data_IF_064734664506
#
_entry.id   IF_064734664506
#
_cell.length_a   1.000
_cell.length_b   1.000
_cell.length_c   1.000
_cell.angle_alpha   90.00
_cell.angle_beta   90.00
_cell.angle_gamma   90.00
#
_symmetry.space_group_name_H-M   'P 1'
#
loop_
_entity.id
_entity.type
_entity.pdbx_description
1 polymer ?
#
# COMPACT_ATOMS: atom_id res chain seq x y z
N UNK A 1 20.19 4.70 9.42
CA UNK A 1 20.13 3.34 9.40
C UNK A 1 20.19 2.66 8.02
N UNK A 2 21.27 1.74 8.21
CA UNK A 2 21.99 1.08 7.12
C UNK A 2 20.62 -0.19 6.82
N UNK A 3 20.91 -0.40 6.13
CA UNK A 3 19.73 -1.86 5.03
C UNK A 3 19.85 -2.67 5.75
N UNK A 4 20.84 -3.25 5.84
CA UNK A 4 21.67 -4.57 7.21
C UNK A 4 20.99 -4.33 8.46
N UNK A 5 20.46 -3.37 9.08
CA UNK A 5 19.81 -3.42 10.39
C UNK A 5 18.71 -3.48 10.03
N UNK A 6 18.05 -3.09 9.34
CA UNK A 6 16.36 -3.34 8.76
C UNK A 6 16.00 -4.78 8.89
N UNK A 7 16.44 -5.90 8.43
CA UNK A 7 16.33 -7.45 8.30
C UNK A 7 16.89 -7.51 9.83
N UNK A 8 17.25 -6.71 10.74
CA UNK A 8 17.95 -7.50 11.70
C UNK A 8 16.99 -7.27 13.00
N UNK A 9 15.87 -6.11 13.16
CA UNK A 9 14.64 -5.31 13.39
C UNK A 9 13.92 -6.63 13.27
N UNK A 10 13.55 -6.87 12.10
CA UNK A 10 12.78 -7.69 11.51
C UNK A 10 12.81 -9.60 12.54
N UNK A 11 14.31 -10.13 12.30
CA UNK A 11 14.49 -11.24 12.74
C UNK A 11 14.10 -11.13 14.14
N UNK A 12 14.99 -10.04 15.15
CA UNK A 12 14.37 -9.79 16.33
C UNK A 12 12.99 -9.58 16.66
N UNK A 13 12.13 -8.91 15.76
CA UNK A 13 10.63 -8.83 16.17
C UNK A 13 10.00 -10.21 16.50
N UNK A 14 10.29 -11.34 15.77
CA UNK A 14 10.12 -12.77 14.94
C UNK A 14 10.97 -13.89 16.03
N UNK A 15 12.16 -13.77 16.59
CA UNK A 15 12.38 -13.83 18.04
C UNK A 15 11.50 -13.53 19.31
N UNK A 16 11.19 -12.09 19.07
CA UNK A 16 9.90 -12.34 20.45
C UNK A 16 8.88 -12.50 19.86
N UNK A 17 8.61 -13.52 18.80
CA UNK A 17 7.32 -14.18 18.74
C UNK A 17 6.24 -13.28 18.09
N UNK A 18 6.64 -12.15 17.52
CA UNK A 18 6.06 -11.15 16.47
C UNK A 18 5.58 -11.42 15.13
N UNK A 19 4.60 -11.55 14.55
CA UNK A 19 4.27 -12.02 13.12
C UNK A 19 4.55 -10.59 12.13
N UNK A 20 4.73 -10.99 11.56
CA UNK A 20 5.70 -10.33 10.08
C UNK A 20 3.99 -9.92 9.51
N UNK A 21 2.90 -10.48 9.82
CA UNK A 21 1.61 -9.47 9.25
C UNK A 21 1.40 -8.28 10.70
N UNK A 22 1.94 -8.44 11.87
CA UNK A 22 1.61 -7.39 12.34
C UNK A 22 2.53 -6.15 12.64
N UNK A 23 3.67 -6.63 12.07
CA UNK A 23 4.86 -5.43 11.48
C UNK A 23 4.52 -4.88 10.97
N UNK A 24 4.04 -5.48 9.33
CA UNK A 24 3.24 -4.85 8.28
C UNK A 24 1.95 -4.10 8.56
N UNK A 25 1.30 -4.48 9.50
CA UNK A 25 -0.06 -3.58 9.88
C UNK A 25 0.41 -2.39 10.28
N UNK A 26 1.42 -2.17 11.62
CA UNK A 26 2.03 -1.41 11.48
C UNK A 26 2.47 -0.28 11.02
N UNK A 27 3.41 -0.72 10.32
CA UNK A 27 4.16 -0.10 9.47
C UNK A 27 2.94 0.52 8.07
N UNK A 28 1.84 -0.04 7.74
CA UNK A 28 1.04 0.64 6.78
C UNK A 28 0.13 1.87 7.62
N UNK A 29 -0.26 1.20 9.06
CA UNK A 29 -0.92 2.61 9.51
C UNK A 29 -0.10 3.57 9.91
N UNK A 30 1.02 3.46 10.33
CA UNK A 30 2.12 4.65 10.44
C UNK A 30 1.82 5.41 8.57
N UNK A 31 1.93 4.52 7.74
CA UNK A 31 1.96 5.44 6.57
C UNK A 31 0.57 6.03 6.28
N UNK A 32 -0.09 5.08 6.33
CA UNK A 32 -1.57 5.72 6.24
C UNK A 32 -2.16 7.25 7.07
N UNK A 33 -1.34 7.12 8.56
CA UNK A 33 -0.82 8.28 9.31
C UNK A 33 -0.72 9.37 8.69
N UNK A 34 0.70 8.95 8.40
CA UNK A 34 1.36 10.20 7.76
C UNK A 34 0.93 10.47 6.59
N UNK A 35 0.40 10.23 5.29
CA UNK A 35 -0.59 10.28 4.23
C UNK A 35 -0.96 11.87 4.71
N UNK A 36 -2.47 11.08 6.14
CA UNK A 36 -3.26 12.04 6.22
C UNK A 36 -3.16 13.51 6.49
N UNK A 37 -2.00 13.02 7.17
CA UNK A 37 -1.19 14.37 7.85
C UNK A 37 -1.00 15.26 6.95
N UNK A 38 -0.19 14.62 5.35
CA UNK A 38 -0.21 15.71 4.41
C UNK A 38 -1.24 15.83 3.79
N UNK A 39 -2.06 15.14 3.66
CA UNK A 39 -3.60 15.57 3.20
C UNK A 39 -4.59 16.98 3.49
N UNK A 40 -4.20 17.00 4.59
CA UNK A 40 -4.97 17.77 5.57
C UNK A 40 -4.73 19.59 5.12
N UNK A 41 -3.45 19.51 4.51
CA UNK A 41 -3.40 21.41 3.79
C UNK A 41 -4.00 21.28 2.38
N UNK A 42 -4.89 20.30 2.18
CA UNK A 42 -5.19 20.83 0.42
C UNK A 42 -6.45 20.65 0.33
N UNK A 43 -6.90 20.40 1.64
CA UNK A 43 -8.70 20.37 0.83
C UNK A 43 -9.66 19.55 0.15
N UNK A 44 -10.94 19.60 -0.28
CA UNK A 44 -11.41 18.91 -0.65
C UNK A 44 -11.52 18.57 -2.35
N UNK A 45 -10.73 19.36 -2.82
CA UNK A 45 -10.23 18.73 -4.28
C UNK A 45 -9.01 18.13 -4.69
N UNK A 46 -8.49 17.31 -3.86
CA UNK A 46 -7.63 16.14 -3.97
C UNK A 46 -8.71 15.36 -5.08
N UNK A 47 -7.20 14.78 -5.70
CA UNK A 47 -7.86 13.34 -6.57
C UNK A 47 -7.14 12.07 -5.65
N UNK A 48 -7.28 11.03 -5.90
CA UNK A 48 -6.97 10.08 -4.84
C UNK A 48 -5.70 9.80 -4.74
N UNK A 49 -5.14 9.50 -3.60
CA UNK A 49 -3.96 9.04 -3.36
C UNK A 49 -3.36 7.52 -4.13
N UNK A 50 -2.11 7.65 -4.90
CA UNK A 50 -1.67 6.11 -5.15
C UNK A 50 -0.75 5.33 -4.86
N UNK A 51 -0.99 4.48 -4.66
CA UNK A 51 -0.22 4.04 -3.66
C UNK A 51 0.39 2.85 -4.52
N UNK A 52 1.81 2.81 -4.88
CA UNK A 52 2.71 1.75 -5.74
C UNK A 52 3.37 0.86 -5.26
N UNK A 53 2.60 -0.32 -5.26
CA UNK A 53 3.24 -1.53 -4.72
C UNK A 53 3.95 -2.40 -5.36
N UNK A 54 5.26 -2.61 -4.74
CA UNK A 54 6.52 -3.93 -5.48
C UNK A 54 5.96 -5.40 -4.99
N UNK A 55 6.72 -6.13 -5.31
CA UNK A 55 6.02 -7.81 -5.30
C UNK A 55 6.83 -8.12 -3.61
N UNK A 56 7.36 -7.35 -3.13
CA UNK A 56 7.97 -7.67 -1.65
C UNK A 56 7.06 -6.97 -0.56
N UNK A 57 7.62 -7.05 0.57
CA UNK A 57 7.47 -6.16 2.23
C UNK A 57 7.08 -5.24 2.27
N UNK A 58 7.54 -4.25 1.23
CA UNK A 58 7.25 -3.27 0.99
C UNK A 58 5.92 -2.86 0.22
N UNK A 59 5.85 -4.06 -0.65
CA UNK A 59 4.12 -3.70 -1.57
C UNK A 59 3.40 -4.21 -0.54
N UNK A 60 3.71 -4.93 0.37
CA UNK A 60 2.57 -5.45 1.52
C UNK A 60 2.70 -4.27 2.05
N UNK A 61 3.16 -3.55 2.77
CA UNK A 61 2.83 -2.22 3.59
C UNK A 61 2.10 -1.24 2.79
N UNK A 62 2.59 -1.07 1.52
CA UNK A 62 2.04 -0.43 0.91
C UNK A 62 0.05 -0.74 1.08
N UNK A 63 -0.02 -2.17 0.52
CA UNK A 63 -1.39 -2.88 0.69
C UNK A 63 -1.77 -2.30 1.82
N UNK A 64 -1.02 -2.72 3.37
CA UNK A 64 -1.30 -2.03 4.68
C UNK A 64 -1.94 -0.81 4.73
N UNK A 65 -1.26 0.44 4.26
CA UNK A 65 -1.83 1.63 4.46
C UNK A 65 -2.89 1.96 3.10
N UNK A 66 -2.98 1.57 2.11
CA UNK A 66 -4.40 1.47 1.30
C UNK A 66 -5.55 0.98 2.25
N UNK A 67 -5.58 -0.01 3.22
CA UNK A 67 -6.30 -0.17 4.20
C UNK A 67 -6.92 0.67 4.87
N UNK A 68 -5.58 1.08 5.91
CA UNK A 68 -5.73 2.66 6.37
C UNK A 68 -6.89 3.26 5.95
N UNK A 69 -6.01 3.88 4.81
CA UNK A 69 -6.67 4.93 3.97
C UNK A 69 -8.22 5.09 3.83
N UNK A 70 -8.41 4.09 3.03
CA UNK A 70 -9.62 3.88 3.05
C UNK A 70 -10.70 3.77 4.18
N UNK A 71 -10.04 3.47 5.11
CA UNK A 71 -11.13 3.52 6.59
C UNK A 71 -11.46 4.91 6.73
N UNK A 72 -10.51 5.91 6.71
CA UNK A 72 -10.22 6.96 7.58
C UNK A 72 -10.85 8.07 5.53
N UNK A 73 -11.93 6.98 4.72
CA UNK A 73 -12.58 7.97 3.77
C UNK A 73 -11.60 8.47 2.36
N UNK A 74 -10.42 8.27 2.46
CA UNK A 74 -9.80 8.71 1.25
C UNK A 74 -9.99 7.85 0.19
N UNK A 75 -9.57 8.32 -0.88
CA UNK A 75 -10.01 7.80 -2.29
C UNK A 75 -8.30 7.02 -2.67
N UNK A 76 -8.51 5.89 -2.86
CA UNK A 76 -7.10 4.91 -3.10
C UNK A 76 -7.40 4.71 -4.13
N UNK A 77 -6.05 4.95 -4.88
CA UNK A 77 -5.68 3.99 -6.18
C UNK A 77 -4.72 2.73 -5.94
N UNK A 78 -4.32 1.82 -6.70
CA UNK A 78 -3.63 1.32 -6.31
C UNK A 78 -2.84 0.32 -7.86
N UNK A 79 -1.55 0.51 -7.68
CA UNK A 79 -0.36 -0.01 -8.67
C UNK A 79 0.25 -1.24 -8.27
N UNK A 80 0.11 -2.50 -8.65
CA UNK A 80 1.05 -2.81 -8.56
C UNK A 80 1.48 -3.64 -9.58
N UNK A 81 3.38 -3.97 -9.66
CA UNK A 81 4.28 -4.49 -10.63
C UNK A 81 4.08 -5.77 -10.91
N UNK A 82 2.93 -6.75 -10.23
CA UNK A 82 3.20 -8.12 -10.06
C UNK A 82 1.69 -8.12 -9.69
N UNK A 83 1.36 -9.75 -10.14
CA UNK A 83 -0.17 -10.35 -9.64
C UNK A 83 0.20 -10.80 -8.44
N UNK A 84 1.36 -11.30 -7.83
CA UNK A 84 1.19 -12.00 -6.70
C UNK A 84 2.26 -11.70 -6.16
N UNK A 85 2.70 -11.33 -4.75
CA UNK A 85 3.54 -10.97 -3.57
C UNK A 85 4.06 -12.26 -3.35
N UNK A 86 5.78 -11.88 -2.90
CA UNK A 86 6.55 -12.82 -2.73
C UNK A 86 6.11 -13.68 -1.27
N UNK A 87 5.73 -12.75 -0.19
CA UNK A 87 5.67 -13.33 1.26
C UNK A 87 3.57 -13.35 1.16
N UNK A 88 3.76 -14.59 2.21
CA UNK A 88 2.00 -14.87 2.58
C UNK A 88 1.36 -13.24 2.97
N UNK A 89 1.86 -12.36 4.03
CA UNK A 89 1.39 -11.49 4.45
C UNK A 89 1.50 -10.17 3.43
N UNK A 90 2.52 -10.15 2.70
CA UNK A 90 2.00 -8.99 1.83
C UNK A 90 1.08 -9.71 0.92
N UNK A 91 0.76 -10.83 0.46
CA UNK A 91 0.17 -11.27 -0.76
C UNK A 91 -1.41 -10.93 0.11
N UNK A 92 -1.57 -11.88 1.60
CA UNK A 92 -2.75 -11.42 2.14
C UNK A 92 -3.03 -10.03 2.40
N UNK A 93 -2.52 -8.93 2.19
CA UNK A 93 -2.96 -7.60 2.29
C UNK A 93 -3.62 -6.82 0.97
N UNK A 94 -2.78 -7.60 0.06
CA UNK A 94 -3.42 -7.49 -0.96
C UNK A 94 -4.40 -8.51 -1.62
N UNK A 95 -4.64 -9.14 -0.90
CA UNK A 95 -6.16 -10.10 -1.43
C UNK A 95 -6.90 -9.09 -0.37
N UNK A 96 -7.05 -8.58 0.52
CA UNK A 96 -7.90 -7.60 1.31
C UNK A 96 -8.20 -6.44 0.56
N UNK A 97 -7.22 -6.07 0.22
CA UNK A 97 -7.63 -4.84 -0.54
C UNK A 97 -8.60 -4.66 -1.99
N UNK A 98 -7.99 -5.87 -2.87
CA UNK A 98 -9.30 -6.62 -3.64
C UNK A 98 -10.74 -7.04 -3.38
N UNK A 99 -10.38 -7.59 -2.15
CA UNK A 99 -12.06 -8.02 -1.52
C UNK A 99 -12.66 -6.60 -0.28
N UNK A 100 -12.14 -5.69 -0.23
CA UNK A 100 -12.17 -4.45 -0.27
C UNK A 100 -12.78 -3.73 -1.33
N UNK A 101 -13.05 -4.24 -2.70
CA UNK A 101 -12.83 -3.54 -3.93
C UNK A 101 -12.18 -2.37 -4.09
N UNK A 102 -11.01 -2.02 -3.98
CA UNK A 102 -10.06 -0.76 -3.53
C UNK A 102 -9.50 -1.19 -5.16
N UNK A 103 -9.67 0.09 -6.46
CA UNK A 103 -9.14 -0.37 -7.50
C UNK A 103 -7.72 -0.70 -7.87
N UNK A 104 -7.41 -1.73 -8.65
CA UNK A 104 -6.10 -2.11 -7.95
C UNK A 104 -5.45 -1.98 -10.06
N UNK A 105 -4.55 -1.67 -10.28
CA UNK A 105 -3.87 -1.63 -11.12
C UNK A 105 -3.09 -2.86 -11.64
N UNK A 106 -2.38 -3.17 -12.56
CA UNK A 106 -1.63 -4.22 -12.28
C UNK A 106 -0.31 -3.25 -13.75
N UNK A 107 0.77 -3.29 -13.67
CA UNK A 107 2.05 -2.34 -14.55
C UNK A 107 2.11 -4.01 -15.29
N UNK A 108 3.05 -3.52 -16.40
CA UNK A 108 2.51 -2.81 -17.47
C UNK A 108 1.34 -2.67 -17.93
N UNK A 109 0.28 -3.44 -17.42
CA UNK A 109 -1.14 -3.41 -18.45
C UNK A 109 -1.87 -2.72 -18.06
N UNK A 110 -1.53 -1.18 -18.44
CA UNK A 110 -2.66 -0.24 -17.63
C UNK A 110 -3.20 -0.19 -19.29
N UNK A 111 -4.66 -0.95 -19.29
CA UNK A 111 -5.74 -0.48 -20.30
C UNK A 111 -6.27 0.86 -19.71
N UNK A 112 -5.89 1.74 -20.82
CA UNK A 112 -6.27 3.16 -20.67
C UNK A 112 -7.78 2.95 -20.88
N UNK A 113 -8.55 3.02 -19.85
CA UNK A 113 -10.00 3.63 -20.05
C UNK A 113 -9.96 4.69 -20.36
N UNK A 114 -10.35 5.01 -22.11
CA UNK A 114 -10.96 6.22 -22.69
C UNK A 114 -12.17 6.29 -22.31
N UNK A 115 -12.03 7.46 -21.08
CA UNK A 115 -12.81 8.23 -19.86
C UNK A 115 -12.68 9.31 -20.61
N UNK A 116 -13.37 10.31 -20.58
CA UNK A 116 -12.96 11.84 -20.93
C UNK A 116 -13.00 12.28 -19.47
N UNK A 117 -11.76 12.87 -19.39
CA UNK A 117 -11.82 13.56 -18.24
C UNK A 117 -10.38 13.61 -17.11
N UNK A 118 -9.45 14.08 -17.63
CA UNK A 118 -7.97 14.17 -17.35
C UNK A 118 -6.55 12.75 -17.63
N UNK A 119 -5.85 13.20 -18.33
CA UNK A 119 -4.66 12.27 -18.25
C UNK A 119 -4.33 11.83 -16.81
N UNK A 120 -4.20 9.94 -16.93
CA UNK A 120 -3.45 9.52 -16.00
C UNK A 120 -2.17 9.55 -16.91
N UNK A 121 -0.88 10.35 -15.62
CA UNK A 121 0.27 10.00 -16.07
C UNK A 121 1.18 8.86 -16.50
N UNK A 122 1.94 9.03 -18.19
CA UNK A 122 2.89 8.29 -18.24
C UNK A 122 4.00 8.84 -17.52
#
# INVERSE_FOLDING_TARGET
MHWAEVGVFDDNAAAFGIDVSNLMEAAGQGLAAQAIRMLEGYGKRLGPVWILCGPGNNGGDGFAAALGLVEEGVDVRLLATHLIQRSTAAQGYRERCSAGDIPLSIWPEIHSTIGTGHPALV
#
